data_IF_830764949861
#
_entry.id   IF_830764949861
#
_cell.length_a   1.000
_cell.length_b   1.000
_cell.length_c   1.000
_cell.angle_alpha   90.00
_cell.angle_beta   90.00
_cell.angle_gamma   90.00
#
_symmetry.space_group_name_H-M   'P 1'
#
loop_
_entity.id
_entity.type
_entity.pdbx_description
1 polymer ?
#
# COMPACT_ATOMS: atom_id res chain seq x y z
N UNK A 1 9.43 15.36 -31.62
CA UNK A 1 8.58 14.17 -30.40
C UNK A 1 10.94 14.74 -29.91
N UNK A 2 10.79 15.75 -28.60
CA UNK A 2 11.73 15.71 -28.21
C UNK A 2 12.16 15.07 -27.41
N UNK A 3 13.30 14.00 -27.70
CA UNK A 3 13.86 12.83 -26.82
C UNK A 3 14.43 13.85 -25.38
N UNK A 4 13.67 13.85 -24.28
CA UNK A 4 14.08 14.22 -23.24
C UNK A 4 15.56 13.46 -22.37
N UNK A 5 16.79 13.96 -22.48
CA UNK A 5 17.29 13.33 -22.20
C UNK A 5 17.13 12.62 -20.74
N UNK A 6 17.79 11.73 -20.48
CA UNK A 6 16.71 10.83 -19.18
C UNK A 6 17.92 11.67 -18.32
N UNK A 7 16.98 12.23 -17.41
CA UNK A 7 17.52 12.67 -15.90
C UNK A 7 17.46 11.90 -15.26
N UNK A 8 18.75 11.81 -14.07
CA UNK A 8 18.36 11.18 -12.94
C UNK A 8 17.69 11.72 -11.87
N UNK A 9 16.90 10.86 -11.84
CA UNK A 9 15.36 10.96 -10.42
C UNK A 9 15.90 10.47 -9.15
N UNK A 10 16.01 11.26 -8.26
CA UNK A 10 16.14 11.03 -6.53
C UNK A 10 15.40 10.97 -6.00
N UNK A 11 15.78 10.08 -5.16
CA UNK A 11 14.77 9.03 -4.05
C UNK A 11 13.62 9.78 -3.45
N UNK A 12 13.92 11.23 -2.84
CA UNK A 12 13.25 11.99 -2.78
C UNK A 12 11.79 12.33 -3.79
N UNK A 13 12.48 12.87 -5.06
CA UNK A 13 11.20 13.50 -6.43
C UNK A 13 10.08 11.61 -6.46
N UNK A 14 11.29 10.85 -6.90
CA UNK A 14 10.83 9.42 -6.97
C UNK A 14 9.84 9.29 -5.92
N UNK A 15 9.43 9.41 -4.92
CA UNK A 15 8.81 9.38 -3.33
C UNK A 15 7.55 10.46 -3.10
N UNK A 16 8.27 11.63 -4.11
CA UNK A 16 6.91 12.66 -3.68
C UNK A 16 6.50 12.58 -4.79
N UNK A 17 6.27 11.87 -6.46
CA UNK A 17 5.93 11.77 -7.38
C UNK A 17 4.52 10.53 -7.20
N UNK A 18 5.25 9.70 -6.38
CA UNK A 18 4.75 8.30 -6.02
C UNK A 18 3.36 8.97 -5.43
N UNK A 19 3.56 9.43 -4.12
CA UNK A 19 2.96 9.70 -3.34
C UNK A 19 1.66 10.79 -4.00
N UNK A 20 1.84 11.30 -5.39
CA UNK A 20 0.72 12.35 -6.21
C UNK A 20 0.30 11.84 -6.94
N UNK A 21 0.65 10.79 -7.73
CA UNK A 21 0.31 9.53 -8.85
C UNK A 21 -0.26 8.55 -8.57
N UNK A 22 -0.10 7.74 -7.50
CA UNK A 22 -0.23 6.20 -7.31
C UNK A 22 -1.53 5.96 -7.33
N UNK A 23 -1.84 5.12 -7.85
CA UNK A 23 -3.09 4.87 -7.79
C UNK A 23 -4.24 4.22 -6.46
N UNK A 24 -3.15 3.57 -5.58
CA UNK A 24 -3.68 3.00 -4.42
C UNK A 24 -3.93 4.68 -3.39
N UNK A 25 -3.08 5.58 -3.41
CA UNK A 25 -3.20 6.88 -2.77
C UNK A 25 -5.05 7.23 -3.28
N UNK A 26 -4.82 7.83 -4.70
CA UNK A 26 -6.24 7.85 -5.44
C UNK A 26 -7.01 7.10 -4.87
N UNK A 27 -7.06 6.22 -4.78
CA UNK A 27 -8.33 4.95 -4.37
C UNK A 27 -8.72 5.70 -2.69
N UNK A 28 -7.57 5.56 -2.10
CA UNK A 28 -8.15 5.94 -0.27
C UNK A 28 -8.48 7.33 -0.13
N UNK A 29 -8.16 8.30 -1.23
CA UNK A 29 -8.49 9.37 -1.14
C UNK A 29 -9.99 9.41 -1.47
N UNK A 30 -10.51 8.70 -2.46
CA UNK A 30 -12.07 8.71 -2.81
C UNK A 30 -13.28 7.99 -1.35
N UNK A 31 -12.22 7.22 -1.46
CA UNK A 31 -12.82 6.66 0.12
C UNK A 31 -12.98 7.54 1.01
N UNK A 32 -11.84 8.62 1.64
CA UNK A 32 -12.30 9.24 2.09
C UNK A 32 -13.83 10.64 1.59
N UNK A 33 -13.38 10.67 0.46
CA UNK A 33 -14.46 11.61 -0.01
C UNK A 33 -15.89 10.99 0.27
N UNK A 34 -15.88 9.47 -0.24
CA UNK A 34 -17.28 8.68 0.07
C UNK A 34 -17.67 8.82 1.57
N UNK A 35 -16.72 8.44 2.53
CA UNK A 35 -16.74 8.57 3.88
C UNK A 35 -17.44 10.37 4.41
N UNK A 36 -16.93 11.07 3.87
CA UNK A 36 -17.18 12.64 4.40
C UNK A 36 -18.95 12.16 3.48
N UNK A 37 -19.31 12.04 2.10
CA UNK A 37 -20.51 11.80 1.94
C UNK A 37 -21.97 11.36 2.73
N UNK A 38 -20.86 10.27 3.41
CA UNK A 38 -21.79 9.07 4.07
C UNK A 38 -22.25 9.54 5.76
N UNK A 39 -21.53 10.56 6.21
CA UNK A 39 -21.63 11.77 7.13
C UNK A 39 -22.23 12.37 7.29
N UNK A 40 -22.38 13.67 5.32
CA UNK A 40 -23.24 14.53 5.46
C UNK A 40 -24.89 13.47 5.37
N UNK A 41 -24.92 12.43 4.70
CA UNK A 41 -26.19 11.60 4.53
C UNK A 41 -26.77 11.63 5.48
N UNK A 42 -25.91 10.69 6.19
CA UNK A 42 -26.42 10.84 7.72
C UNK A 42 -26.81 12.05 8.60
N UNK A 43 -26.33 12.89 8.43
CA UNK A 43 -26.87 14.05 9.51
C UNK A 43 -27.84 14.87 8.53
N UNK A 44 -27.92 14.73 7.24
CA UNK A 44 -28.95 15.88 6.16
C UNK A 44 -30.49 15.07 6.66
N UNK A 45 -30.31 13.54 7.43
CA UNK A 45 -31.43 13.14 7.82
C UNK A 45 -32.65 13.61 8.74
N UNK A 46 -31.85 15.03 9.09
CA UNK A 46 -32.43 16.30 9.58
C UNK A 46 -33.69 16.77 8.81
N UNK A 47 -32.83 17.27 7.34
CA UNK A 47 -33.63 18.32 6.60
C UNK A 47 -34.34 17.43 5.98
N UNK A 48 -35.59 18.29 5.63
CA UNK A 48 -36.79 18.25 4.93
C UNK A 48 -36.33 17.42 3.47
N UNK A 49 -36.85 16.89 2.74
CA UNK A 49 -36.92 16.19 1.51
C UNK A 49 -38.13 16.74 0.78
N UNK A 50 -37.98 17.16 -0.09
CA UNK A 50 -39.56 17.64 -1.05
C UNK A 50 -39.16 16.97 -2.43
N UNK A 51 -40.70 15.78 -2.33
CA UNK A 51 -40.70 15.57 -3.65
C UNK A 51 -42.46 16.07 -4.12
N UNK A 52 -42.14 15.92 -6.06
CA UNK A 52 -43.03 16.29 -6.40
C UNK A 52 -43.37 15.35 -7.57
N UNK A 53 -44.76 14.97 -7.37
CA UNK A 53 -45.06 13.32 -8.27
C UNK A 53 -46.32 13.87 -9.30
N UNK A 54 -46.52 13.51 -10.24
CA UNK A 54 -47.64 13.67 -11.43
C UNK A 54 -47.62 12.20 -11.67
N UNK A 55 -49.43 11.79 -11.30
CA UNK A 55 -49.70 10.56 -11.74
C UNK A 55 -51.06 10.88 -12.96
N UNK A 56 -51.39 10.06 -14.17
CA UNK A 56 -52.73 9.57 -14.80
C UNK A 56 -53.18 8.44 -14.25
N UNK A 57 -54.70 8.29 -14.09
CA UNK A 57 -54.75 7.05 -13.67
C UNK A 57 -56.54 6.86 -13.86
N UNK A 58 -56.57 5.63 -14.17
CA UNK A 58 -58.08 5.08 -13.79
C UNK A 58 -58.93 4.65 -12.68
N UNK A 59 -59.82 4.69 -12.38
CA UNK A 59 -60.66 4.28 -10.99
C UNK A 59 -62.05 3.82 -11.33
N UNK A 60 -62.20 2.48 -10.89
CA UNK A 60 -63.60 1.78 -11.07
C UNK A 60 -64.11 1.25 -9.77
N UNK A 61 -65.34 1.77 -10.09
CA UNK A 61 -65.55 1.01 -8.62
C UNK A 61 -66.05 1.99 -7.25
N UNK A 62 -66.74 1.53 -6.20
CA UNK A 62 -67.06 2.52 -5.21
C UNK A 62 -66.29 2.09 -3.70
N UNK A 63 -66.14 2.76 -2.85
CA UNK A 63 -65.63 4.20 -3.44
C UNK A 63 -64.22 4.64 -4.59
N UNK A 64 -64.91 5.67 -5.08
CA UNK A 64 -63.58 6.06 -6.42
C UNK A 64 -62.43 6.50 -5.93
N UNK A 65 -61.49 5.89 -6.20
CA UNK A 65 -60.49 6.43 -6.06
C UNK A 65 -59.84 7.63 -6.90
N UNK A 66 -59.20 8.93 -6.40
CA UNK A 66 -58.38 9.74 -7.22
C UNK A 66 -57.47 9.93 -7.51
N UNK A 67 -57.11 9.87 -8.73
CA UNK A 67 -55.53 10.32 -9.30
C UNK A 67 -54.90 11.82 -8.77
N UNK A 68 -54.36 11.74 -7.78
CA UNK A 68 -53.92 13.28 -7.80
C UNK A 68 -53.06 13.35 -9.37
N UNK A 69 -53.15 14.97 -9.66
CA UNK A 69 -52.52 15.26 -11.17
C UNK A 69 -51.14 15.97 -10.68
N UNK A 70 -51.13 16.33 -9.40
CA UNK A 70 -50.04 16.48 -8.69
C UNK A 70 -50.00 16.36 -7.27
N UNK A 71 -49.43 16.00 -6.70
CA UNK A 71 -48.90 15.73 -5.45
C UNK A 71 -47.17 16.66 -5.09
N UNK A 72 -47.14 16.79 -4.04
CA UNK A 72 -46.35 17.66 -3.46
C UNK A 72 -45.60 16.72 -2.04
N UNK A 73 -44.87 16.66 -2.03
CA UNK A 73 -44.58 15.63 -0.50
C UNK A 73 -43.06 16.70 0.44
N UNK A 74 -43.57 17.27 1.27
CA UNK A 74 -42.41 17.56 2.25
C UNK A 74 -41.73 16.45 3.17
N UNK A 75 -40.93 15.56 3.66
CA UNK A 75 -40.97 15.09 4.97
C UNK A 75 -39.73 15.40 5.69
N UNK A 76 -39.75 15.28 6.83
CA UNK A 76 -38.12 15.51 7.98
C UNK A 76 -38.67 15.12 9.15
N UNK A 77 -37.52 14.24 9.97
CA UNK A 77 -37.33 13.37 10.42
C UNK A 77 -36.94 15.00 11.56
N UNK A 78 -37.72 15.50 12.48
CA UNK A 78 -37.82 16.30 13.72
C UNK A 78 -37.04 15.43 14.85
N UNK A 79 -36.94 14.20 15.40
CA UNK A 79 -36.45 14.08 16.31
C UNK A 79 -36.58 12.21 16.45
N UNK A 80 -35.02 12.24 16.61
CA UNK A 80 -34.82 10.58 15.90
C UNK A 80 -33.32 10.09 17.83
N UNK A 81 -33.55 9.79 18.48
CA UNK A 81 -32.62 9.45 19.54
C UNK A 81 -31.57 8.14 19.21
N UNK A 82 -32.11 7.44 17.64
CA UNK A 82 -30.95 6.51 17.54
C UNK A 82 -29.63 7.66 16.35
N UNK A 83 -29.97 8.86 16.03
CA UNK A 83 -29.44 9.67 14.74
C UNK A 83 -28.00 9.85 15.58
N UNK A 84 -28.09 10.81 16.60
CA UNK A 84 -26.59 11.18 17.10
C UNK A 84 -26.08 9.95 16.87
N UNK A 85 -26.14 8.85 17.56
CA UNK A 85 -25.31 7.47 17.55
C UNK A 85 -24.87 7.17 16.04
N UNK A 86 -25.91 7.17 15.03
CA UNK A 86 -25.32 6.73 13.53
C UNK A 86 -24.81 8.06 12.73
N UNK A 87 -24.85 9.39 13.93
CA UNK A 87 -23.75 10.49 13.25
C UNK A 87 -22.42 10.60 13.79
N UNK A 88 -22.18 9.44 14.94
CA UNK A 88 -21.07 9.56 15.87
C UNK A 88 -20.29 8.15 15.22
N UNK A 89 -21.22 7.03 14.78
CA UNK A 89 -20.36 5.76 13.83
C UNK A 89 -19.75 6.42 12.54
N UNK A 90 -20.81 7.43 11.86
CA UNK A 90 -20.56 7.99 10.42
C UNK A 90 -19.23 8.54 10.69
N UNK A 91 -19.10 9.41 11.61
CA UNK A 91 -17.71 9.83 11.61
C UNK A 91 -16.22 9.60 12.53
N UNK A 92 -16.74 8.74 12.97
CA UNK A 92 -15.47 7.59 13.66
C UNK A 92 -15.15 6.75 12.25
N UNK A 93 -15.90 6.01 10.97
CA UNK A 93 -16.01 5.61 10.05
C UNK A 93 -14.88 6.33 9.15
N UNK A 94 -15.41 8.28 8.81
CA UNK A 94 -14.46 8.82 8.42
C UNK A 94 -13.08 9.06 9.15
N UNK A 95 -12.91 8.91 10.40
CA UNK A 95 -11.60 8.96 10.83
C UNK A 95 -11.15 7.59 10.48
N UNK A 96 -11.89 6.57 10.44
CA UNK A 96 -10.85 5.28 10.46
C UNK A 96 -10.37 5.55 8.97
N UNK A 97 -11.27 5.82 7.48
CA UNK A 97 -10.74 6.09 6.41
C UNK A 97 -9.69 6.90 6.30
N UNK A 98 -9.90 7.89 6.93
CA UNK A 98 -8.33 8.95 7.08
C UNK A 98 -7.49 8.57 7.32
N UNK A 99 -7.15 7.43 8.54
CA UNK A 99 -6.09 6.37 9.33
C UNK A 99 -5.53 5.70 8.04
N UNK A 100 -6.48 5.10 7.86
CA UNK A 100 -6.53 3.87 6.22
C UNK A 100 -5.35 4.74 5.06
N UNK A 101 -6.01 6.00 4.99
CA UNK A 101 -5.39 6.68 3.58
C UNK A 101 -3.98 6.98 4.21
N UNK A 102 -3.59 7.83 5.42
CA UNK A 102 -1.86 7.36 5.91
C UNK A 102 -1.39 6.41 5.87
N UNK A 103 -2.33 5.11 6.44
CA UNK A 103 -1.63 4.16 6.23
C UNK A 103 -0.85 3.52 4.62
N UNK A 104 -1.75 3.65 3.87
CA UNK A 104 -1.26 3.91 2.32
C UNK A 104 -0.42 4.19 1.94
N UNK A 105 0.09 6.11 2.63
CA UNK A 105 0.82 6.45 2.09
C UNK A 105 2.14 6.04 2.58
N UNK A 106 2.03 5.42 4.09
CA UNK A 106 2.92 4.77 4.36
C UNK A 106 3.40 3.44 3.35
N UNK A 107 2.99 2.78 3.13
CA UNK A 107 2.86 1.90 2.33
C UNK A 107 3.63 2.18 1.09
N UNK A 108 2.79 2.64 -0.19
CA UNK A 108 3.28 3.63 -1.03
C UNK A 108 5.51 4.27 -0.66
N UNK A 109 5.54 5.17 0.09
CA UNK A 109 6.63 5.34 0.59
C UNK A 109 7.59 4.35 0.06
N UNK A 110 6.96 3.16 1.18
CA UNK A 110 7.85 1.71 1.50
C UNK A 110 8.27 1.40 0.13
N UNK A 111 6.64 0.83 -0.48
CA UNK A 111 7.27 -0.04 -2.06
C UNK A 111 7.63 1.45 -3.08
N UNK A 112 7.72 2.48 -3.21
CA UNK A 112 8.70 3.02 -3.89
C UNK A 112 10.20 3.68 -3.73
N UNK A 113 10.49 3.24 -2.25
CA UNK A 113 11.88 3.17 -2.17
C UNK A 113 12.41 1.91 -2.30
N UNK A 114 11.98 0.69 -1.77
CA UNK A 114 12.65 -0.27 -1.86
C UNK A 114 12.88 -0.36 -3.40
N UNK A 115 11.54 -0.56 -4.32
CA UNK A 115 11.81 -0.60 -5.60
C UNK A 115 12.97 0.07 -6.13
N UNK A 116 13.09 1.35 -6.08
CA UNK A 116 14.05 2.38 -5.77
C UNK A 116 15.25 1.82 -5.70
N UNK A 117 15.60 1.40 -4.35
CA UNK A 117 17.37 1.16 -4.07
C UNK A 117 17.22 -0.39 -4.68
N UNK A 118 16.29 -1.05 -5.12
CA UNK A 118 16.31 -2.55 -5.28
C UNK A 118 16.93 -2.11 -6.99
N UNK A 119 16.46 -1.10 -7.75
CA UNK A 119 16.49 -0.76 -9.35
C UNK A 119 17.99 -0.54 -9.50
N UNK A 120 18.57 0.44 -8.34
CA UNK A 120 19.63 1.05 -8.03
C UNK A 120 20.68 -0.15 -8.19
N UNK A 121 20.72 -0.92 -7.34
CA UNK A 121 21.65 -2.49 -6.42
C UNK A 121 21.97 -3.03 -8.03
N UNK A 122 20.50 -3.82 -8.66
CA UNK A 122 20.67 -4.47 -9.89
C UNK A 122 21.22 -3.40 -10.68
N UNK A 123 20.84 -2.31 -11.14
CA UNK A 123 21.99 -1.50 -11.74
C UNK A 123 23.60 -1.87 -11.52
N UNK A 124 23.91 -1.73 -10.13
CA UNK A 124 25.32 -2.21 -9.77
C UNK A 124 25.49 -3.53 -9.63
N UNK A 125 24.58 -4.14 -10.10
CA UNK A 125 25.33 -5.63 -10.34
C UNK A 125 25.26 -6.10 -11.57
N UNK A 126 24.89 -5.58 -12.29
CA UNK A 126 24.61 -5.41 -13.86
C UNK A 126 26.03 -4.92 -14.56
N UNK A 127 26.59 -3.91 -13.83
CA UNK A 127 28.05 -3.34 -14.00
C UNK A 127 28.85 -4.26 -13.56
N UNK A 128 29.13 -5.00 -12.45
CA UNK A 128 30.18 -6.34 -12.18
C UNK A 128 29.94 -7.23 -12.66
N UNK A 129 28.69 -7.74 -13.10
CA UNK A 129 28.10 -9.10 -14.42
C UNK A 129 29.43 -8.53 -15.12
N UNK A 130 28.84 -7.00 -16.30
CA UNK A 130 29.50 -6.89 -17.67
C UNK A 130 31.39 -6.92 -17.41
N UNK A 131 31.27 -6.76 -16.21
CA UNK A 131 33.08 -6.91 -15.90
C UNK A 131 33.72 -8.85 -15.61
N UNK A 132 32.60 -9.24 -15.15
CA UNK A 132 32.76 -10.14 -14.74
C UNK A 132 32.41 -11.61 -15.90
N UNK A 133 31.92 -10.74 -16.74
CA UNK A 133 31.72 -11.58 -18.41
C UNK A 133 33.04 -11.08 -19.08
N UNK A 134 33.58 -10.18 -18.83
CA UNK A 134 34.98 -10.22 -19.77
C UNK A 134 36.03 -11.16 -19.26
N UNK A 135 36.26 -10.95 -17.79
CA UNK A 135 36.92 -11.99 -17.35
C UNK A 135 36.60 -13.39 -17.82
N UNK A 136 35.88 -13.91 -17.39
CA UNK A 136 35.41 -15.06 -18.06
C UNK A 136 35.51 -15.36 -19.17
N UNK A 137 35.19 -14.72 -20.23
CA UNK A 137 35.63 -14.87 -21.54
C UNK A 137 37.28 -15.07 -22.01
N UNK A 138 38.23 -14.24 -21.00
CA UNK A 138 39.19 -14.39 -21.32
C UNK A 138 40.31 -15.93 -20.74
N UNK A 139 39.36 -16.39 -19.41
CA UNK A 139 39.41 -17.25 -18.90
C UNK A 139 39.42 -18.59 -19.89
N UNK A 140 38.35 -18.50 -20.66
CA UNK A 140 38.06 -19.18 -21.37
C UNK A 140 38.87 -20.03 -22.90
N UNK A 141 39.09 -18.69 -22.94
CA UNK A 141 40.29 -18.76 -24.10
C UNK A 141 41.80 -19.29 -23.78
N UNK A 142 41.95 -18.53 -22.47
CA UNK A 142 42.90 -19.29 -21.60
C UNK A 142 42.97 -20.79 -21.46
N UNK A 143 42.04 -20.67 -21.31
CA UNK A 143 41.62 -22.74 -20.96
C UNK A 143 41.52 -23.22 -22.46
N UNK A 144 40.87 -23.10 -23.67
CA UNK A 144 41.19 -23.65 -24.58
C UNK A 144 42.68 -23.40 -25.35
N UNK A 145 42.95 -22.46 -25.50
CA UNK A 145 44.84 -22.74 -25.51
C UNK A 145 45.49 -23.85 -24.75
N UNK A 146 45.23 -23.84 -23.19
CA UNK A 146 45.56 -24.96 -22.45
C UNK A 146 45.19 -26.28 -22.66
N UNK A 147 44.40 -26.53 -23.31
CA UNK A 147 43.69 -27.70 -23.58
C UNK A 147 43.96 -28.38 -24.76
N UNK A 148 44.34 -27.27 -26.22
CA UNK A 148 44.98 -27.46 -27.62
C UNK A 148 46.29 -28.00 -27.59
N UNK A 149 46.96 -27.38 -26.38
CA UNK A 149 48.25 -27.86 -26.36
C UNK A 149 49.02 -29.06 -25.81
N UNK A 150 47.29 -29.63 -25.38
CA UNK A 150 48.14 -30.83 -24.28
C UNK A 150 48.07 -30.96 -23.01
N UNK A 151 48.00 -29.36 -22.43
CA UNK A 151 48.65 -29.07 -21.08
C UNK A 151 47.15 -29.59 -19.72
N UNK A 152 46.36 -28.99 -20.29
CA UNK A 152 45.01 -29.06 -19.54
C UNK A 152 44.23 -30.34 -19.87
N UNK A 153 43.11 -31.07 -19.21
CA UNK A 153 42.13 -31.80 -19.42
C UNK A 153 41.06 -30.99 -20.30
N UNK A 154 40.10 -31.46 -20.85
CA UNK A 154 39.19 -31.14 -21.44
C UNK A 154 37.74 -30.42 -20.26
N UNK A 155 38.22 -31.36 -19.58
CA UNK A 155 37.02 -31.30 -17.78
C UNK A 155 37.07 -29.71 -17.51
N UNK A 156 38.56 -28.83 -17.56
CA UNK A 156 38.93 -27.58 -17.28
C UNK A 156 37.95 -26.56 -18.38
N UNK A 157 38.13 -26.70 -19.56
CA UNK A 157 37.49 -26.35 -20.33
C UNK A 157 35.88 -26.32 -20.47
N UNK A 158 35.40 -27.51 -19.61
CA UNK A 158 34.06 -27.34 -19.46
C UNK A 158 33.90 -26.73 -18.70
N UNK A 159 34.50 -26.76 -17.51
CA UNK A 159 34.02 -25.76 -16.04
C UNK A 159 33.93 -24.36 -16.65
N UNK A 160 35.17 -23.62 -17.41
CA UNK A 160 35.58 -22.23 -17.77
C UNK A 160 33.80 -22.17 -19.10
N UNK A 161 33.78 -22.85 -19.43
CA UNK A 161 32.53 -22.75 -20.64
C UNK A 161 30.98 -22.68 -19.56
N UNK A 162 31.08 -23.44 -18.39
CA UNK A 162 29.82 -23.91 -17.31
C UNK A 162 29.60 -22.04 -16.68
N UNK A 163 30.91 -21.61 -16.08
CA UNK A 163 31.41 -20.33 -15.05
C UNK A 163 30.66 -19.04 -16.74
N UNK A 164 31.15 -19.39 -17.77
CA UNK A 164 30.47 -18.19 -18.40
C UNK A 164 29.42 -18.56 -18.94
N UNK A 165 28.44 -19.55 -19.19
CA UNK A 165 26.92 -19.75 -19.33
C UNK A 165 26.20 -19.38 -18.19
N UNK A 166 26.77 -19.38 -16.64
CA UNK A 166 25.54 -19.30 -15.67
C UNK A 166 26.24 -17.66 -15.57
N UNK A 167 27.43 -16.78 -15.92
CA UNK A 167 27.33 -15.42 -15.68
C UNK A 167 26.27 -14.92 -17.27
N UNK A 168 26.33 -15.51 -17.86
CA UNK A 168 25.32 -15.05 -19.14
C UNK A 168 24.02 -15.29 -18.57
N UNK A 169 23.40 -16.64 -17.74
CA UNK A 169 22.38 -16.37 -17.64
C UNK A 169 21.92 -15.57 -16.19
N UNK A 170 22.82 -15.36 -15.41
CA UNK A 170 22.27 -14.17 -14.33
C UNK A 170 22.10 -12.89 -14.79
N UNK A 171 23.42 -12.74 -15.95
CA UNK A 171 22.82 -11.26 -16.58
C UNK A 171 21.67 -10.93 -16.85
N UNK A 172 21.27 -12.22 -17.37
CA UNK A 172 19.63 -12.05 -18.48
C UNK A 172 19.27 -11.70 -17.52
N UNK A 173 19.24 -12.64 -16.31
CA UNK A 173 17.77 -12.22 -15.20
C UNK A 173 17.77 -10.98 -14.43
N UNK A 174 19.19 -10.47 -14.11
CA UNK A 174 19.06 -9.37 -13.88
C UNK A 174 18.75 -8.25 -14.29
N UNK A 175 18.87 -8.05 -16.09
CA UNK A 175 18.52 -7.53 -17.02
C UNK A 175 16.86 -6.90 -17.24
N UNK A 176 16.29 -8.22 -17.10
CA UNK A 176 14.77 -8.70 -17.12
C UNK A 176 14.48 -8.50 -15.68
N UNK A 177 14.68 -8.04 -14.35
CA UNK A 177 14.28 -7.70 -12.82
C UNK A 177 14.49 -6.05 -13.16
N UNK A 178 15.54 -5.68 -13.60
CA UNK A 178 15.73 -4.10 -13.65
C UNK A 178 14.34 -3.77 -14.81
N UNK A 179 14.05 -4.01 -16.07
CA UNK A 179 12.96 -3.71 -17.07
C UNK A 179 11.73 -3.89 -15.94
N UNK A 180 11.35 -4.72 -15.20
CA UNK A 180 10.53 -5.08 -14.36
C UNK A 180 10.36 -4.00 -13.37
N UNK A 181 11.40 -4.03 -12.80
CA UNK A 181 11.79 -2.75 -11.48
C UNK A 181 11.27 -0.86 -12.25
N UNK A 182 11.92 -0.77 -13.44
CA UNK A 182 11.74 0.99 -13.93
C UNK A 182 9.97 0.44 -14.30
N UNK A 183 9.38 -0.86 -14.85
CA UNK A 183 8.18 -0.30 -15.07
C UNK A 183 6.95 -0.33 -13.71
N UNK A 184 7.68 -1.25 -12.79
CA UNK A 184 6.72 -0.93 -11.19
C UNK A 184 7.02 0.59 -10.75
N UNK A 185 8.32 1.64 -10.91
CA UNK A 185 8.42 2.25 -10.18
C UNK A 185 7.92 3.45 -11.69
N UNK A 186 7.46 3.44 -12.96
CA UNK A 186 6.79 4.02 -13.92
C UNK A 186 5.15 4.24 -13.48
N UNK A 187 4.71 3.48 -13.08
CA UNK A 187 3.39 2.97 -12.62
C UNK A 187 3.23 3.72 -11.26
N UNK A 188 4.12 3.44 -10.51
CA UNK A 188 4.16 4.64 -9.31
C UNK A 188 4.06 5.82 -9.51
N UNK A 189 5.07 6.37 -9.95
CA UNK A 189 5.50 7.88 -10.27
C UNK A 189 4.65 8.77 -11.31
N UNK A 190 4.36 7.78 -12.48
CA UNK A 190 3.80 8.34 -13.73
C UNK A 190 5.17 8.39 -14.75
N UNK A 191 6.31 8.52 -14.45
CA UNK A 191 7.69 8.53 -15.38
C UNK A 191 7.78 7.59 -16.27
N UNK A 192 7.98 7.95 -17.47
CA UNK A 192 8.64 6.64 -18.65
C UNK A 192 9.64 6.05 -18.18
N UNK A 193 9.33 4.93 -18.15
CA UNK A 193 10.27 3.73 -17.65
C UNK A 193 11.69 3.83 -18.42
N UNK A 194 11.36 4.15 -19.76
CA UNK A 194 13.02 4.41 -20.87
C UNK A 194 13.51 5.25 -19.72
N UNK A 195 13.24 6.65 -19.24
CA UNK A 195 13.82 7.99 -18.46
C UNK A 195 14.06 7.41 -17.05
N UNK A 196 14.10 6.34 -16.54
CA UNK A 196 14.30 6.10 -15.08
C UNK A 196 15.55 5.77 -14.94
N UNK A 197 16.33 6.69 -14.69
CA UNK A 197 18.16 6.35 -14.12
C UNK A 197 18.05 6.83 -12.42
N UNK A 198 18.67 6.33 -11.19
CA UNK A 198 18.41 6.02 -10.04
C UNK A 198 20.00 6.78 -9.88
N UNK A 199 19.65 7.59 -8.92
CA UNK A 199 20.97 8.07 -8.04
C UNK A 199 21.79 7.94 -6.74
N UNK A 200 22.51 6.77 -7.07
CA UNK A 200 22.93 6.10 -5.33
C UNK A 200 23.48 6.94 -4.41
N UNK A 201 23.60 8.37 -4.84
CA UNK A 201 24.16 9.61 -4.28
C UNK A 201 22.93 10.26 -2.92
N UNK A 202 21.31 9.69 -3.65
CA UNK A 202 20.15 10.29 -3.55
C UNK A 202 19.59 9.42 -2.48
N UNK A 203 20.66 8.64 -2.27
CA UNK A 203 20.17 7.02 -1.24
C UNK A 203 20.59 7.20 0.41
N UNK A 204 20.41 7.74 1.46
CA UNK A 204 20.74 8.18 2.09
C UNK A 204 21.12 6.57 3.43
N UNK A 205 22.00 7.05 4.54
CA UNK A 205 22.08 5.71 5.02
C UNK A 205 20.79 5.95 6.21
N UNK A 206 20.28 4.62 6.10
CA UNK A 206 18.54 4.17 6.97
C UNK A 206 19.33 4.75 8.48
N UNK A 207 18.37 5.18 9.09
CA UNK A 207 18.26 5.67 10.63
C UNK A 207 18.25 4.04 11.04
N UNK A 208 19.78 4.45 12.16
CA UNK A 208 19.85 3.04 13.27
C UNK A 208 18.31 2.80 14.72
N UNK A 209 18.52 1.82 15.02
CA UNK A 209 16.87 1.77 15.58
C UNK A 209 18.40 1.34 17.17
N UNK A 210 17.51 2.40 17.84
CA UNK A 210 18.21 1.79 19.21
C UNK A 210 17.46 0.77 20.01
N UNK A 211 18.36 0.16 20.39
CA UNK A 211 18.16 -1.74 20.93
C UNK A 211 17.15 -1.57 21.98
N UNK A 212 16.78 -0.64 22.40
CA UNK A 212 15.97 -0.18 23.52
C UNK A 212 14.72 0.49 24.02
N UNK A 213 13.89 0.71 23.00
CA UNK A 213 12.52 1.60 22.97
C UNK A 213 11.70 0.63 23.26
N UNK A 214 10.73 0.92 23.89
CA UNK A 214 9.50 0.16 24.20
C UNK A 214 8.58 0.28 22.61
N UNK A 215 8.93 -0.74 21.88
CA UNK A 215 8.03 -0.97 19.93
C UNK A 215 6.80 -1.01 20.32
N UNK A 216 6.12 -2.10 21.71
CA UNK A 216 4.52 -2.17 21.65
C UNK A 216 4.04 -0.71 21.83
N UNK A 217 4.62 0.37 22.89
CA UNK A 217 3.94 1.19 22.80
C UNK A 217 4.13 2.74 21.94
N UNK A 218 5.00 2.79 20.62
CA UNK A 218 5.48 3.00 20.10
C UNK A 218 4.08 2.43 18.22
N UNK A 219 4.14 1.31 18.18
CA UNK A 219 2.89 0.53 17.36
C UNK A 219 1.47 0.98 17.91
N UNK A 220 1.06 0.99 19.10
CA UNK A 220 -0.54 1.20 19.73
C UNK A 220 -0.28 3.02 19.33
N UNK A 221 0.32 3.90 19.43
CA UNK A 221 0.94 5.20 19.39
C UNK A 221 0.45 5.74 17.77
N UNK A 222 1.67 5.10 17.07
CA UNK A 222 1.64 5.46 16.01
C UNK A 222 1.35 5.28 14.48
N UNK A 223 1.03 3.59 14.73
CA UNK A 223 0.89 2.44 13.78
C UNK A 223 -0.73 3.02 13.04
N UNK A 224 -0.74 3.79 11.81
CA UNK A 224 -2.10 3.64 11.66
C UNK A 224 -3.29 3.13 11.42
N UNK A 225 -2.60 1.90 10.48
CA UNK A 225 -3.51 0.98 9.99
C UNK A 225 -4.15 0.22 11.47
N UNK A 226 -3.20 -0.09 12.83
CA UNK A 226 -4.29 -0.73 14.19
C UNK A 226 -5.16 0.41 14.46
N UNK A 227 -4.68 1.40 14.41
CA UNK A 227 -5.40 2.82 15.05
C UNK A 227 -6.77 3.25 13.83
N UNK A 228 -6.55 2.65 12.73
CA UNK A 228 -7.97 2.82 12.14
C UNK A 228 -8.70 1.54 11.80
N UNK A 229 -8.33 0.31 12.58
CA UNK A 229 -9.09 -0.81 12.97
C UNK A 229 -9.93 -0.34 14.14
N UNK A 230 -9.50 0.01 14.98
CA UNK A 230 -9.66 0.35 16.13
C UNK A 230 -10.74 1.61 16.01
N UNK A 231 -10.59 2.66 15.14
CA UNK A 231 -12.14 3.24 14.66
C UNK A 231 -13.04 2.81 13.82
N UNK A 232 -12.54 2.04 13.23
CA UNK A 232 -13.53 1.23 12.74
C UNK A 232 -14.34 0.71 13.60
N UNK A 233 -13.97 -0.02 14.49
CA UNK A 233 -14.27 -0.79 15.72
C UNK A 233 -15.51 0.03 16.58
N UNK A 234 -14.74 1.04 16.97
CA UNK A 234 -15.29 2.04 17.64
C UNK A 234 -16.97 2.65 16.50
N UNK A 235 -16.69 2.51 15.26
CA UNK A 235 -17.61 2.88 14.21
C UNK A 235 -19.01 1.92 14.68
N UNK A 236 -18.59 0.98 14.53
CA UNK A 236 -19.67 -0.37 14.33
C UNK A 236 -20.26 -0.16 15.96
N UNK A 237 -19.40 0.04 16.67
CA UNK A 237 -20.19 -0.03 18.35
C UNK A 237 -21.10 0.74 18.28
N UNK A 238 -20.87 2.13 17.87
CA UNK A 238 -22.12 3.15 17.84
C UNK A 238 -22.75 2.75 17.34
N UNK A 239 -23.03 2.40 16.08
CA UNK A 239 -24.01 1.81 15.35
C UNK A 239 -24.94 0.90 15.30
N UNK A 240 -24.33 -0.11 16.56
CA UNK A 240 -24.90 -0.62 17.46
C UNK A 240 -25.61 -0.41 19.02
N UNK A 241 -24.80 1.07 18.91
CA UNK A 241 -26.02 1.43 20.10
C UNK A 241 -26.90 2.05 19.22
N UNK A 242 -27.13 2.51 18.21
CA UNK A 242 -27.92 3.49 17.31
C UNK A 242 -29.30 2.26 17.22
N UNK A 243 -29.05 1.03 16.92
CA UNK A 243 -29.52 0.18 16.49
C UNK A 243 -30.91 -0.42 17.94
N UNK A 244 -29.86 -0.42 19.09
CA UNK A 244 -30.21 -0.73 20.13
C UNK A 244 -31.20 0.41 20.57
N UNK A 245 -31.03 2.08 20.42
CA UNK A 245 -32.48 3.12 20.87
C UNK A 245 -33.14 2.84 19.69
N UNK A 246 -33.20 2.47 18.43
CA UNK A 246 -34.08 2.36 17.42
C UNK A 246 -35.13 1.59 17.67
N UNK A 247 -34.87 0.43 19.13
CA UNK A 247 -35.27 -0.45 18.81
C UNK A 247 -36.52 -0.18 20.20
N UNK A 248 -36.32 0.89 20.99
CA UNK A 248 -37.41 1.36 21.87
C UNK A 248 -37.70 2.67 22.18
N UNK A 249 -36.85 3.81 20.89
CA UNK A 249 -37.19 4.99 21.15
C UNK A 249 -38.35 5.62 20.49
N UNK A 250 -39.27 6.68 20.52
CA UNK A 250 -39.65 6.93 19.28
C UNK A 250 -39.29 7.51 18.23
N UNK A 251 -39.78 7.93 16.76
CA UNK A 251 -39.49 8.49 15.77
C UNK A 251 -40.60 9.32 15.33
N UNK A 252 -39.73 10.76 15.47
CA UNK A 252 -40.59 12.07 15.55
C UNK A 252 -40.10 12.26 13.78
N UNK A 253 -41.74 12.27 12.98
CA UNK A 253 -41.22 13.02 11.39
C UNK A 253 -42.52 13.75 10.99
N UNK A 254 -41.85 14.88 10.38
CA UNK A 254 -42.86 16.24 10.15
C UNK A 254 -43.19 16.20 8.34
N UNK A 255 -44.33 15.63 8.06
CA UNK A 255 -44.70 15.48 6.88
C UNK A 255 -46.35 16.49 6.61
N UNK A 256 -45.88 17.42 5.02
CA UNK A 256 -46.82 17.79 4.78
C UNK A 256 -46.78 17.50 3.26
N UNK A 257 -48.17 17.61 2.58
CA UNK A 257 -48.07 17.39 1.26
C UNK A 257 -49.25 18.27 0.86
N UNK A 258 -48.98 18.39 -0.24
CA UNK A 258 -50.16 19.12 -1.25
C UNK A 258 -50.95 18.25 -2.09
N UNK A 259 -51.77 17.79 -2.90
CA UNK A 259 -52.53 16.91 -3.75
C UNK A 259 -53.52 18.10 -4.83
N UNK A 260 -53.02 18.12 -5.63
CA UNK A 260 -54.21 18.19 -6.77
C UNK A 260 -55.03 17.14 -7.43
N UNK A 261 -56.30 17.07 -7.09
CA UNK A 261 -56.90 15.75 -7.80
C UNK A 261 -57.68 16.20 -9.21
N UNK A 262 -57.59 15.70 -10.06
CA UNK A 262 -58.37 15.49 -11.21
C UNK A 262 -60.20 15.51 -11.06
N UNK A 263 -60.75 16.38 -11.46
CA UNK A 263 -61.99 16.34 -11.69
C UNK A 263 -62.77 15.10 -12.57
N UNK A 264 -63.43 14.41 -12.18
CA UNK A 264 -63.99 13.23 -13.46
C UNK A 264 -65.06 13.90 -13.72
N UNK A 265 -66.08 13.33 -14.80
CA UNK A 265 -67.69 13.60 -15.16
C UNK A 265 -68.17 13.18 -13.89
N UNK A 266 -69.36 13.80 -13.15
CA UNK A 266 -69.98 13.60 -12.49
C UNK A 266 -69.81 13.49 -10.91
N UNK A 267 -68.22 13.68 -10.69
CA UNK A 267 -67.54 13.94 -9.65
C UNK A 267 -68.39 14.95 -8.46
N UNK A 268 -68.57 15.52 -8.49
CA UNK A 268 -69.83 17.05 -8.46
C UNK A 268 -71.70 15.91 -7.63
N UNK A 269 -71.90 15.09 -8.53
CA UNK A 269 -72.98 13.82 -7.99
C UNK A 269 -73.07 13.21 -6.38
N UNK A 270 -71.38 12.97 -6.54
CA UNK A 270 -70.79 11.75 -5.89
C UNK A 270 -70.77 12.45 -4.16
N UNK A 271 -69.56 13.28 -4.40
CA UNK A 271 -69.15 14.43 -3.48
C UNK A 271 -69.52 15.92 -3.44
N UNK A 272 -70.21 16.23 -2.60
CA UNK A 272 -71.00 17.88 -2.32
C UNK A 272 -69.82 18.35 -1.56
N UNK A 273 -69.26 19.60 -1.90
CA UNK A 273 -68.16 20.25 -1.84
C UNK A 273 -66.72 19.82 -1.62
N UNK A 274 -66.37 18.80 -3.13
CA UNK A 274 -65.64 18.76 -3.33
C UNK A 274 -63.95 19.87 -3.40
N UNK A 275 -62.93 19.61 -3.20
CA UNK A 275 -61.96 20.67 -3.29
C UNK A 275 -60.98 19.87 -4.12
N UNK A 276 -60.64 20.46 -5.40
CA UNK A 276 -59.67 20.09 -6.35
C UNK A 276 -58.24 19.74 -5.70
N UNK A 277 -57.81 20.95 -4.31
CA UNK A 277 -56.70 21.14 -4.12
C UNK A 277 -56.80 20.75 -2.40
N UNK A 278 -56.26 20.03 -1.86
CA UNK A 278 -55.75 19.49 -0.23
C UNK A 278 -54.40 19.72 -0.37
N UNK A 279 -54.44 20.30 1.06
CA UNK A 279 -53.16 20.40 1.93
C UNK A 279 -52.82 19.87 3.69
N UNK A 280 -52.36 19.00 3.25
CA UNK A 280 -52.40 18.37 4.92
C UNK A 280 -50.75 18.87 5.27
N UNK A 281 -50.68 18.96 6.40
CA UNK A 281 -49.40 18.86 7.68
C UNK A 281 -49.81 18.06 8.82
N UNK A 282 -48.57 17.58 9.02
CA UNK A 282 -48.96 16.68 10.06
C UNK A 282 -47.80 16.54 11.26
N UNK A 283 -47.37 15.76 11.91
CA UNK A 283 -46.77 15.41 13.04
C UNK A 283 -47.14 14.16 13.32
N UNK A 284 -46.02 12.72 12.80
CA UNK A 284 -46.43 11.09 13.48
C UNK A 284 -45.48 11.56 14.58
N UNK A 285 -45.93 10.45 15.14
CA UNK A 285 -44.87 9.37 16.61
C UNK A 285 -45.10 8.24 15.97
N UNK A 286 -44.43 7.87 16.21
CA UNK A 286 -43.93 5.85 15.81
C UNK A 286 -43.80 5.54 16.82
N UNK A 287 -44.03 4.94 17.74
CA UNK A 287 -43.33 3.98 18.79
C UNK A 287 -43.13 2.64 18.51
N UNK A 288 -42.01 2.08 18.04
CA UNK A 288 -42.15 0.56 17.94
C UNK A 288 -42.26 -0.15 19.64
N UNK A 289 -43.31 -0.50 19.56
CA UNK A 289 -44.11 -1.52 21.02
C UNK A 289 -43.26 -3.20 20.96
N UNK A 290 -43.26 -3.55 19.75
CA UNK A 290 -42.79 -5.10 19.66
C UNK A 290 -42.19 -4.90 17.94
N UNK A 291 -41.08 -5.37 17.81
CA UNK A 291 -40.13 -5.46 16.57
C UNK A 291 -39.35 -6.75 16.52
N UNK A 292 -39.48 -7.81 16.47
CA UNK A 292 -38.72 -8.96 15.98
C UNK A 292 -37.32 -8.53 15.65
N UNK A 293 -37.52 -8.26 13.96
CA UNK A 293 -37.07 -7.66 13.11
C UNK A 293 -35.37 -6.93 13.63
N UNK A 294 -35.89 -5.57 14.72
CA UNK A 294 -34.98 -4.58 14.85
C UNK A 294 -34.20 -5.07 16.11
N UNK A 295 -34.48 -6.26 17.05
CA UNK A 295 -34.31 -6.96 17.94
C UNK A 295 -33.45 -7.80 17.52
N UNK A 296 -33.41 -8.70 16.10
CA UNK A 296 -32.43 -9.37 15.54
C UNK A 296 -31.55 -8.17 14.97
N UNK A 297 -31.56 -7.61 14.98
CA UNK A 297 -30.46 -6.02 13.89
C UNK A 297 -29.95 -5.58 15.04
N UNK A 298 -30.23 -5.24 16.28
CA UNK A 298 -29.43 -5.11 17.40
C UNK A 298 -28.18 -6.15 17.86
N UNK A 299 -28.91 -7.82 17.77
CA UNK A 299 -27.63 -8.37 18.41
C UNK A 299 -26.70 -8.27 17.05
N UNK A 300 -26.99 -8.56 16.02
CA UNK A 300 -26.21 -8.34 14.49
C UNK A 300 -25.29 -7.84 15.16
N UNK A 301 -25.62 -6.16 14.97
CA UNK A 301 -24.45 -5.25 14.97
C UNK A 301 -23.62 -5.22 16.15
N UNK A 302 -24.53 -5.82 17.49
CA UNK A 302 -23.44 -6.14 18.41
C UNK A 302 -22.79 -7.09 18.43
N UNK A 303 -22.72 -8.09 17.79
CA UNK A 303 -21.48 -9.27 17.50
C UNK A 303 -20.94 -9.13 16.05
N UNK A 304 -21.26 -7.60 15.36
CA UNK A 304 -20.24 -7.29 14.30
C UNK A 304 -19.29 -6.19 15.16
N UNK A 305 -19.70 -5.32 16.26
CA UNK A 305 -18.71 -4.73 16.64
C UNK A 305 -17.56 -5.68 17.31
N UNK A 306 -18.43 -6.17 18.22
CA UNK A 306 -16.90 -7.21 18.98
C UNK A 306 -16.68 -8.13 18.34
N UNK A 307 -16.84 -8.57 17.09
CA UNK A 307 -15.80 -9.31 16.02
C UNK A 307 -14.54 -8.18 15.65
N UNK A 308 -15.78 -7.13 15.34
CA UNK A 308 -14.68 -5.52 14.79
C UNK A 308 -13.16 -5.24 15.53
N UNK A 309 -13.74 -5.28 16.93
CA UNK A 309 -12.65 -5.11 18.08
C UNK A 309 -11.74 -6.32 17.85
N UNK A 310 -11.81 -7.49 17.93
CA UNK A 310 -11.39 -9.06 18.19
C UNK A 310 -10.63 -8.81 16.71
N UNK A 311 -11.05 -8.36 16.27
CA UNK A 311 -9.95 -8.17 14.58
C UNK A 311 -8.85 -6.77 14.66
N UNK A 312 -9.64 -6.02 15.38
CA UNK A 312 -8.37 -4.95 15.33
C UNK A 312 -7.47 -5.41 16.45
N UNK A 313 -7.73 -5.99 17.81
CA UNK A 313 -6.53 -6.71 18.76
C UNK A 313 -5.67 -7.57 17.94
N UNK A 314 -6.54 -8.25 17.26
CA UNK A 314 -5.84 -9.29 16.34
C UNK A 314 -4.75 -8.36 15.29
N UNK A 315 -5.15 -7.26 14.85
CA UNK A 315 -3.95 -6.81 13.93
C UNK A 315 -3.17 -6.21 14.45
N UNK A 316 -3.64 -5.67 15.82
CA UNK A 316 -2.49 -5.13 16.69
C UNK A 316 -1.71 -6.33 17.04
N UNK A 317 -1.88 -7.21 17.78
CA UNK A 317 -0.57 -8.49 17.92
C UNK A 317 0.03 -9.01 17.03
N UNK A 318 -0.48 -8.96 16.02
CA UNK A 318 0.22 -9.49 14.24
C UNK A 318 1.08 -8.43 14.10
N UNK A 319 0.87 -7.07 14.43
CA UNK A 319 2.18 -5.95 13.90
C UNK A 319 3.15 -5.75 14.95
N UNK A 320 2.88 -5.87 16.57
CA UNK A 320 3.87 -6.28 17.22
C UNK A 320 4.83 -7.61 17.08
N UNK A 321 4.09 -8.62 16.68
CA UNK A 321 4.74 -9.46 16.35
C UNK A 321 6.07 -9.44 15.04
N UNK A 322 5.46 -8.82 14.02
CA UNK A 322 6.01 -8.41 12.94
C UNK A 322 7.35 -7.53 13.07
N UNK A 323 6.50 -6.34 14.27
CA UNK A 323 7.57 -5.68 14.65
C UNK A 323 8.96 -6.37 15.68
N UNK A 324 8.52 -7.03 16.64
CA UNK A 324 9.79 -7.97 16.85
C UNK A 324 10.53 -8.48 16.09
N UNK A 325 10.12 -9.51 15.08
CA UNK A 325 10.65 -10.03 14.00
C UNK A 325 11.56 -9.35 13.59
N UNK A 326 11.30 -8.42 13.22
CA UNK A 326 12.19 -7.12 12.15
C UNK A 326 13.69 -7.00 12.87
N UNK A 327 12.71 -6.26 14.22
CA UNK A 327 14.25 -5.60 14.97
C UNK A 327 15.23 -7.30 15.71
N UNK A 328 14.85 -8.54 15.68
CA UNK A 328 15.38 -9.35 15.93
C UNK A 328 16.30 -9.37 14.91
N UNK A 329 15.58 -9.82 13.76
CA UNK A 329 16.39 -9.63 12.30
C UNK A 329 17.31 -9.14 11.81
N UNK A 330 17.08 -7.62 12.64
CA UNK A 330 18.50 -6.28 12.54
C UNK A 330 19.74 -7.02 12.63
N UNK A 331 19.57 -7.24 14.06
CA UNK A 331 20.86 -7.76 14.13
C UNK A 331 21.64 -8.87 13.43
N UNK A 332 21.05 -9.49 13.21
CA UNK A 332 21.50 -10.63 12.16
C UNK A 332 21.88 -10.16 11.03
N UNK A 333 20.87 -9.12 10.20
CA UNK A 333 21.35 -8.66 8.97
C UNK A 333 22.51 -7.91 9.01
N UNK A 334 22.81 -7.34 10.33
CA UNK A 334 23.98 -6.21 10.48
C UNK A 334 25.04 -6.68 10.21
N UNK A 335 25.24 -8.43 11.38
CA UNK A 335 26.45 -9.37 11.19
C UNK A 335 26.26 -9.85 9.57
N UNK A 336 25.46 -10.11 9.00
CA UNK A 336 25.87 -10.90 7.78
C UNK A 336 26.20 -9.49 6.72
N UNK A 337 25.63 -8.35 7.13
CA UNK A 337 26.33 -7.34 5.53
C UNK A 337 28.02 -7.01 6.16
N UNK A 338 28.45 -7.02 7.64
CA UNK A 338 29.41 -7.11 8.43
C UNK A 338 30.84 -8.42 7.58
N UNK A 339 30.15 -9.75 7.65
CA UNK A 339 30.54 -10.46 7.14
C UNK A 339 30.60 -10.38 5.57
N UNK A 340 29.73 -10.49 4.40
CA UNK A 340 29.67 -9.63 3.47
C UNK A 340 30.70 -8.72 3.10
N UNK A 341 30.69 -7.66 3.99
CA UNK A 341 32.12 -6.69 3.42
C UNK A 341 33.55 -7.33 3.89
N UNK A 342 33.71 -7.88 4.83
CA UNK A 342 34.79 -8.85 5.46
C UNK A 342 35.39 -9.62 4.11
N UNK A 343 33.82 -9.96 3.58
CA UNK A 343 34.55 -11.49 2.54
C UNK A 343 34.91 -10.78 0.98
N UNK A 344 34.31 -9.52 0.78
CA UNK A 344 35.20 -8.94 -0.06
C UNK A 344 36.28 -7.84 -0.14
N UNK A 345 36.36 -7.67 1.25
CA UNK A 345 38.04 -6.80 1.37
C UNK A 345 38.67 -8.13 1.86
N UNK A 346 38.76 -9.36 2.11
CA UNK A 346 39.47 -10.62 1.50
C UNK A 346 39.69 -10.84 0.17
N UNK A 347 38.49 -10.74 -0.55
CA UNK A 347 38.66 -11.43 -1.61
C UNK A 347 39.94 -9.60 -2.63
N UNK A 348 39.14 -8.60 -2.42
CA UNK A 348 40.20 -7.86 -2.89
C UNK A 348 41.91 -7.65 -2.68
N UNK A 349 41.85 -8.34 -0.83
CA UNK A 349 43.19 -8.58 -0.65
C UNK A 349 44.47 -9.85 -1.67
N UNK A 350 43.61 -10.32 -1.55
CA UNK A 350 43.73 -11.92 -2.64
C UNK A 350 44.16 -11.86 -3.59
N UNK A 351 43.46 -10.80 -4.55
CA UNK A 351 43.24 -10.42 -6.21
C UNK A 351 44.48 -9.23 -6.17
N UNK A 352 45.07 -8.68 -5.22
CA UNK A 352 46.12 -7.96 -5.11
C UNK A 352 47.59 -8.93 -4.64
N UNK A 353 47.39 -9.60 -3.91
CA UNK A 353 48.48 -10.16 -4.31
C UNK A 353 48.85 -11.31 -5.35
N UNK A 354 47.77 -11.71 -6.01
CA UNK A 354 47.77 -12.25 -7.08
C UNK A 354 48.65 -11.47 -8.39
N UNK A 355 48.04 -10.68 -8.20
CA UNK A 355 48.44 -9.25 -8.87
C UNK A 355 50.39 -9.23 -9.02
N UNK A 356 50.55 -9.05 -7.89
CA UNK A 356 52.10 -8.79 -7.38
C UNK A 356 52.53 -9.86 -7.85
N UNK A 357 52.29 -10.74 -7.06
CA UNK A 357 52.80 -12.32 -7.50
C UNK A 357 53.32 -12.25 -8.62
N UNK A 358 52.08 -12.42 -9.88
CA UNK A 358 52.49 -12.05 -11.25
C UNK A 358 53.51 -11.14 -12.19
N UNK A 359 53.45 -10.05 -11.42
CA UNK A 359 54.19 -8.86 -11.90
C UNK A 359 55.54 -9.25 -11.78
N UNK A 360 56.09 -9.42 -9.91
CA UNK A 360 57.21 -9.22 -9.85
C UNK A 360 58.15 -10.79 -9.51
N UNK A 361 57.50 -12.09 -10.05
CA UNK A 361 57.68 -13.31 -9.61
C UNK A 361 57.34 -13.96 -7.93
N UNK A 362 57.23 -15.13 -8.29
CA UNK A 362 57.27 -15.68 -6.99
C UNK A 362 58.33 -15.68 -6.52
N UNK A 363 59.14 -14.69 -5.49
CA UNK A 363 60.24 -14.64 -4.56
C UNK A 363 60.30 -15.61 -4.05
N UNK A 364 59.94 -17.11 -3.54
CA UNK A 364 59.94 -18.09 -3.09
C UNK A 364 60.39 -18.95 -3.90
N UNK A 365 61.48 -20.09 -3.55
CA UNK A 365 61.85 -20.81 -4.62
C UNK A 365 61.09 -22.31 -4.74
N UNK A 366 59.97 -22.12 -3.37
CA UNK A 366 58.33 -23.73 -3.94
C UNK A 366 57.96 -22.75 -4.22
N UNK A 367 57.06 -21.76 -4.43
CA UNK A 367 55.90 -21.30 -4.24
C UNK A 367 55.14 -22.07 -5.92
N UNK A 368 54.00 -22.42 -6.28
CA UNK A 368 53.67 -22.75 -7.22
C UNK A 368 53.55 -21.35 -8.32
N UNK A 369 53.96 -21.52 -9.31
CA UNK A 369 53.79 -20.68 -10.51
C UNK A 369 52.54 -20.06 -10.40
N UNK A 370 52.16 -19.07 -10.35
CA UNK A 370 50.42 -18.32 -10.86
C UNK A 370 50.49 -18.20 -12.11
N UNK A 371 49.56 -18.37 -12.61
CA UNK A 371 49.45 -18.48 -13.78
C UNK A 371 48.08 -17.21 -14.57
N UNK A 372 48.04 -16.83 -15.82
CA UNK A 372 47.00 -16.34 -16.11
C UNK A 372 45.70 -16.72 -15.99
N UNK A 373 45.27 -17.58 -15.44
CA UNK A 373 43.97 -18.14 -15.21
C UNK A 373 43.85 -18.02 -14.06
N UNK A 374 44.64 -17.45 -12.86
CA UNK A 374 44.56 -17.43 -11.14
C UNK A 374 44.35 -16.41 -11.18
N UNK A 375 44.47 -15.12 -11.90
CA UNK A 375 44.39 -14.30 -12.03
C UNK A 375 42.57 -13.68 -12.55
N UNK A 376 42.42 -14.68 -13.53
CA UNK A 376 40.70 -14.52 -14.02
C UNK A 376 39.76 -15.05 -12.69
N UNK A 377 40.37 -15.84 -12.22
CA UNK A 377 39.46 -16.69 -11.37
C UNK A 377 39.47 -15.98 -9.82
N UNK A 378 40.60 -15.28 -9.49
CA UNK A 378 40.46 -14.10 -8.37
C UNK A 378 39.86 -12.99 -9.14
N UNK A 379 40.28 -12.32 -10.11
CA UNK A 379 38.90 -11.46 -10.57
C UNK A 379 37.41 -11.63 -10.77
N UNK A 380 36.83 -13.02 -10.66
CA UNK A 380 35.59 -13.16 -10.90
C UNK A 380 34.92 -13.20 -9.18
N UNK A 381 35.38 -14.23 -8.86
CA UNK A 381 35.21 -14.25 -7.16
C UNK A 381 35.43 -12.57 -6.42
N UNK A 382 36.23 -12.05 -6.70
CA UNK A 382 36.09 -10.51 -6.48
C UNK A 382 34.78 -9.70 -6.45
N UNK A 383 34.25 -10.02 -7.89
CA UNK A 383 33.04 -9.50 -8.32
C UNK A 383 31.95 -10.25 -7.46
N UNK A 384 31.88 -11.67 -7.74
CA UNK A 384 30.94 -12.06 -6.94
C UNK A 384 30.88 -12.47 -5.62
N UNK A 385 31.89 -11.72 -4.65
CA UNK A 385 32.06 -11.15 -3.09
C UNK A 385 31.36 -9.84 -3.67
N UNK A 386 31.71 -8.88 -4.46
CA UNK A 386 30.79 -7.65 -4.40
C UNK A 386 29.18 -7.81 -4.49
N UNK A 387 29.03 -8.79 -5.46
CA UNK A 387 27.61 -8.75 -5.58
C UNK A 387 26.75 -9.43 -3.93
N UNK A 388 27.79 -10.40 -3.28
CA UNK A 388 26.65 -10.69 -2.55
C UNK A 388 26.71 -9.76 -1.05
N UNK A 389 27.52 -8.59 -1.03
CA UNK A 389 27.66 -7.45 -0.50
C UNK A 389 26.37 -6.48 -1.04
N UNK A 390 26.23 -6.64 -2.03
CA UNK A 390 25.37 -5.80 -2.78
C UNK A 390 24.08 -6.50 -1.83
N UNK A 391 23.66 -7.51 -1.61
CA UNK A 391 23.06 -8.29 -1.56
C UNK A 391 22.19 -7.92 0.16
N UNK A 392 23.49 -8.33 0.80
CA UNK A 392 23.35 -8.51 2.11
C UNK A 392 23.18 -6.86 2.56
N UNK A 393 23.74 -5.70 2.10
CA UNK A 393 23.19 -4.08 2.43
C UNK A 393 21.68 -3.80 1.97
N UNK A 394 21.28 -4.64 0.59
CA UNK A 394 20.41 -4.41 0.39
C UNK A 394 18.99 -5.14 1.42
N UNK A 395 18.98 -6.43 2.21
CA UNK A 395 18.69 -7.05 2.83
C UNK A 395 18.37 -6.38 4.28
N UNK A 396 19.74 -6.10 4.82
CA UNK A 396 19.56 -4.83 6.09
C UNK A 396 18.70 -3.23 5.69
N UNK A 397 18.91 -2.80 4.44
CA UNK A 397 18.31 -1.66 4.35
C UNK A 397 16.56 -2.14 4.61
N UNK A 398 16.05 -2.88 3.52
CA UNK A 398 14.80 -3.78 3.82
C UNK A 398 14.78 -3.49 4.87
N UNK A 399 14.84 -4.79 6.07
CA UNK A 399 14.48 -4.38 7.33
C UNK A 399 14.31 -3.13 7.96
N UNK A 400 15.21 -2.11 8.00
CA UNK A 400 14.80 -1.07 8.38
C UNK A 400 14.06 -0.19 8.25
N UNK A 401 14.29 -0.51 6.65
CA UNK A 401 12.93 0.25 6.27
C UNK A 401 11.51 -0.20 6.45
N UNK A 402 10.95 -1.72 6.60
CA UNK A 402 10.44 -2.29 7.12
C UNK A 402 9.67 -2.24 8.18
N UNK A 403 10.64 -1.51 9.42
CA UNK A 403 10.31 -1.49 10.66
C UNK A 403 9.92 -0.17 10.96
N UNK A 404 10.86 0.96 10.11
CA UNK A 404 10.48 2.35 10.01
C UNK A 404 8.45 2.08 9.97
N UNK A 405 8.19 1.06 8.82
CA UNK A 405 6.75 1.25 8.20
C UNK A 405 6.07 0.69 9.12
N UNK A 406 6.81 -0.50 9.92
CA UNK A 406 5.39 -1.07 11.29
C UNK A 406 5.39 -0.26 12.21
N UNK A 407 6.48 0.90 13.08
CA UNK A 407 6.58 2.40 13.80
C UNK A 407 5.41 3.15 12.98
N UNK A 408 4.96 3.15 11.92
CA UNK A 408 4.74 4.49 11.22
C UNK A 408 5.18 5.60 10.92
N UNK A 409 6.74 5.42 11.21
CA UNK A 409 7.48 6.91 10.87
C UNK A 409 8.08 6.90 9.32
N UNK A 410 7.89 5.86 8.44
CA UNK A 410 8.76 5.74 7.18
C UNK A 410 8.45 7.13 6.03
N UNK A 411 7.11 7.66 5.96
CA UNK A 411 6.83 8.96 6.15
C UNK A 411 7.72 10.10 5.79
N UNK A 412 7.79 10.11 7.25
CA UNK A 412 8.89 11.61 7.86
C UNK A 412 10.20 11.30 7.96
N UNK A 413 10.60 10.07 7.70
CA UNK A 413 12.13 9.27 6.98
C UNK A 413 12.24 9.72 6.00
N UNK A 414 10.95 9.69 4.74
CA UNK A 414 11.14 10.30 3.53
C UNK A 414 11.31 11.49 3.17
N UNK A 415 10.59 12.46 3.68
CA UNK A 415 10.54 14.17 4.46
C UNK A 415 11.94 14.54 4.59
N UNK A 416 12.33 13.69 5.42
CA UNK A 416 14.19 14.07 6.30
C UNK A 416 15.01 13.66 4.81
N UNK A 417 14.60 13.13 3.58
CA UNK A 417 15.97 13.32 2.43
C UNK A 417 16.05 14.02 1.55
N UNK A 418 17.43 14.14 1.40
CA UNK A 418 17.82 15.57 0.82
C UNK A 418 17.09 15.98 -0.48
N UNK A 419 16.52 17.26 -1.22
CA UNK A 419 15.98 17.45 -1.88
C UNK A 419 17.04 18.30 -2.99
N UNK A 420 17.40 17.46 -3.42
CA UNK A 420 18.89 17.49 -4.76
C UNK A 420 18.45 16.89 -5.92
#
# INVERSE_FOLDING_TARGET
>A
MSLAAPAQVSLYTAVDLALRNSTSVRVATADVQKAVAIVNETRDVYLPSFYVGSGIGYSYGFPVGQPSIWDMTAQSTLFNYSLPDYIRAARLGLRSTQLTLRDTRQQVVLDTSLNYILLNKTTDELAALDEEAKYSAKLLEIEQQRVDAGVEPRVELTRARLTDARIRLKRLHLADEAAVYRETLSHQTGLPAASFITDSKSIPATPEFASGGDLNLLIAGANQGVQSAYAAAKSKQYAAFGDNRQQYYPLITFNAQYNRYARFNNYDLYYKNFQSNNFGVGVQITIPLFDMVKRAKTRESAADASRSYAQADMLRDQTEEQALRLQKSLAELSLQAEVAALQLDLAQSQLETVLAQLSTGSGQANATPLSPRDEQNARIEERQRFEDSLDAEYELTRARLSLLRTVGSVEDWAKSLPNR
#
